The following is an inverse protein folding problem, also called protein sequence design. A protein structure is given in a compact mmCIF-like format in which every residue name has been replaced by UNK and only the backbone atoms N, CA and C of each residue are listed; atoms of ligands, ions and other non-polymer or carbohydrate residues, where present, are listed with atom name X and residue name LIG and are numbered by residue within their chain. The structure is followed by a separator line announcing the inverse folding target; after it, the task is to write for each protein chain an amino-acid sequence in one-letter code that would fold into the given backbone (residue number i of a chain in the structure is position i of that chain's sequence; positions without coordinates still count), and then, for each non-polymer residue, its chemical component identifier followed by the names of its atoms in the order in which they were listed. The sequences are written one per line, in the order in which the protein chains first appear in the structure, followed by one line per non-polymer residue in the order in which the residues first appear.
data_IF_225245010724
#
_entry.id   IF_225245010724
#
_cell.length_a   1.000
_cell.length_b   1.000
_cell.length_c   1.000
_cell.angle_alpha   90.00
_cell.angle_beta   90.00
_cell.angle_gamma   90.00
#
_symmetry.space_group_name_H-M   'P 1'
#
loop_
_entity.id
_entity.type
_entity.pdbx_description
1 polymer ?
#
# COMPACT_ATOMS: atom_id res chain seq x y z
N UNK A 1 11.27 6.89 -8.13
CA UNK A 1 11.41 6.79 -7.15
C UNK A 1 12.11 5.05 -7.06
N UNK A 2 12.41 4.13 -6.17
CA UNK A 2 12.28 2.97 -6.19
C UNK A 2 12.25 2.44 -4.48
N UNK A 3 11.53 1.53 -4.26
CA UNK A 3 10.58 0.90 -3.12
C UNK A 3 10.94 -0.40 -3.07
N UNK A 4 11.36 -0.86 -1.95
CA UNK A 4 11.66 -2.43 -1.49
C UNK A 4 10.35 -3.18 -0.71
N UNK A 5 9.49 -3.70 -2.05
CA UNK A 5 8.49 -4.53 -1.12
C UNK A 5 8.65 -5.85 -0.21
N UNK A 6 8.29 -5.92 0.74
CA UNK A 6 8.41 -6.95 1.19
C UNK A 6 6.91 -7.58 1.76
N UNK A 7 6.73 -8.79 1.23
CA UNK A 7 5.39 -9.55 1.40
C UNK A 7 6.47 -11.20 1.59
N UNK A 8 5.14 -12.35 2.17
CA UNK A 8 5.86 -13.75 2.45
C UNK A 8 5.91 -14.63 1.48
N UNK A 9 5.71 -13.99 -0.08
CA UNK A 9 5.68 -14.77 -0.77
C UNK A 9 7.52 -14.35 -2.19
N UNK A 10 7.51 -13.53 -1.55
CA UNK A 10 8.66 -12.67 -1.94
C UNK A 10 10.02 -13.33 -1.62
N UNK A 11 10.49 -14.44 -2.75
CA UNK A 11 11.50 -15.20 -2.31
C UNK A 11 12.99 -14.63 -2.38
N UNK A 12 13.39 -13.51 -3.10
CA UNK A 12 14.18 -12.97 -3.67
C UNK A 12 14.86 -11.81 -3.73
N UNK A 13 15.67 -11.20 -3.51
CA UNK A 13 15.89 -9.64 -3.79
C UNK A 13 15.16 -9.10 -5.22
N UNK A 14 15.57 -9.56 -6.33
CA UNK A 14 15.12 -9.11 -7.52
C UNK A 14 13.21 -9.12 -7.75
N UNK A 15 12.56 -9.96 -6.65
CA UNK A 15 11.19 -9.61 -6.35
C UNK A 15 10.73 -8.77 -5.45
N UNK A 16 11.56 -8.28 -4.68
CA UNK A 16 11.55 -7.15 -3.62
C UNK A 16 12.20 -5.85 -4.33
N UNK A 17 12.64 -5.48 -5.42
CA UNK A 17 12.29 -4.42 -5.62
C UNK A 17 11.35 -4.01 -6.30
N UNK A 18 10.67 -2.73 -6.35
CA UNK A 18 10.15 -2.35 -7.45
C UNK A 18 10.57 -0.76 -7.28
N UNK A 19 10.18 0.28 -9.28
CA UNK A 19 9.40 1.37 -8.56
C UNK A 19 8.78 2.07 -9.31
N UNK A 20 8.57 3.01 -8.98
CA UNK A 20 7.55 3.98 -8.57
C UNK A 20 7.68 5.26 -9.34
N UNK A 21 6.22 5.92 -10.28
CA UNK A 21 6.19 7.12 -10.65
C UNK A 21 5.04 7.58 -10.44
N UNK A 22 5.01 9.36 -9.58
CA UNK A 22 3.80 9.78 -9.49
C UNK A 22 3.71 11.23 -9.91
N UNK A 23 2.60 11.22 -10.18
CA UNK A 23 2.24 12.45 -10.60
C UNK A 23 1.14 13.00 -9.84
N UNK A 24 1.07 14.49 -9.43
CA UNK A 24 0.41 15.24 -8.95
C UNK A 24 -1.29 15.91 -10.15
N UNK A 25 -2.37 15.18 -10.03
CA UNK A 25 -3.23 15.33 -10.65
C UNK A 25 -4.10 16.69 -10.22
N UNK A 26 -4.47 17.52 -10.02
CA UNK A 26 -5.26 18.71 -9.56
C UNK A 26 -6.77 18.83 -10.21
N UNK A 27 -7.60 18.51 -9.52
CA UNK A 27 -9.26 18.54 -9.86
C UNK A 27 -9.76 19.90 -9.67
N UNK A 28 -10.43 20.23 -10.62
CA UNK A 28 -11.07 21.70 -9.93
C UNK A 28 -11.73 21.87 -8.54
N UNK A 29 -11.77 21.31 -8.31
CA UNK A 29 -12.21 20.86 -6.97
C UNK A 29 -11.21 21.36 -5.70
N UNK A 30 -10.54 21.40 -5.85
CA UNK A 30 -9.16 22.04 -4.71
C UNK A 30 -8.70 20.48 -4.03
N UNK A 31 -9.26 19.37 -4.66
CA UNK A 31 -9.05 17.75 -4.08
C UNK A 31 -7.70 17.45 -5.11
N UNK A 32 -6.61 17.30 -4.31
CA UNK A 32 -5.42 16.63 -4.62
C UNK A 32 -5.50 14.96 -5.31
N UNK A 33 -4.97 14.42 -6.53
CA UNK A 33 -5.18 13.20 -6.43
C UNK A 33 -3.73 13.01 -7.33
N UNK A 34 -3.19 11.96 -6.86
CA UNK A 34 -2.03 11.23 -7.50
C UNK A 34 -1.81 10.16 -8.46
N UNK A 35 -1.34 10.04 -9.42
CA UNK A 35 -1.18 9.22 -10.42
C UNK A 35 -0.12 8.22 -9.74
N UNK A 36 0.07 7.23 -9.40
CA UNK A 36 1.23 6.49 -9.25
C UNK A 36 1.19 5.00 -10.19
N UNK A 37 2.24 5.12 -10.62
CA UNK A 37 2.72 3.71 -11.67
C UNK A 37 3.91 2.94 -10.88
N UNK A 38 3.73 1.74 -11.08
CA UNK A 38 4.83 0.39 -10.26
C UNK A 38 5.66 -0.26 -11.60
N UNK A 39 6.59 -0.47 -11.26
CA UNK A 39 7.33 -1.33 -12.44
C UNK A 39 7.19 -2.97 -11.74
N UNK A 40 7.75 -3.65 -13.30
CA UNK A 40 7.25 -4.96 -13.16
C UNK A 40 8.01 -5.90 -12.35
N UNK A 41 9.33 -4.97 -12.19
CA UNK A 41 10.85 -5.78 -11.62
C UNK A 41 11.41 -4.61 -11.30
N UNK A 42 12.28 -5.26 -10.60
CA UNK A 42 13.30 -4.34 -9.90
C UNK A 42 14.24 -3.56 -11.06
N UNK A 43 14.36 -3.84 -12.64
CA UNK A 43 14.87 -2.63 -13.38
C UNK A 43 14.57 -1.52 -13.39
N UNK A 44 13.29 -0.96 -13.08
CA UNK A 44 12.79 0.01 -13.60
C UNK A 44 12.39 0.49 -14.71
N UNK A 45 12.69 -0.61 -15.62
CA UNK A 45 11.95 -0.69 -17.16
C UNK A 45 10.76 -0.38 -17.28
N UNK A 46 10.19 0.05 -18.20
CA UNK A 46 8.60 0.52 -18.48
C UNK A 46 7.87 1.20 -17.50
N UNK A 47 8.77 2.35 -16.54
CA UNK A 47 8.20 3.36 -16.33
C UNK A 47 8.47 4.84 -16.94
N UNK A 48 7.36 4.93 -18.08
CA UNK A 48 7.98 6.68 -18.18
C UNK A 48 7.23 7.83 -18.13
N UNK A 49 6.23 7.08 -17.22
CA UNK A 49 5.36 8.17 -16.50
C UNK A 49 3.88 7.84 -15.82
N UNK A 50 3.61 8.66 -15.00
CA UNK A 50 2.81 8.02 -13.69
C UNK A 50 1.28 7.10 -14.52
N UNK A 51 1.38 7.43 -15.27
CA UNK A 51 0.03 6.29 -16.05
C UNK A 51 0.41 5.26 -17.18
N UNK A 52 2.20 4.61 -17.16
CA UNK A 52 2.45 3.82 -17.46
C UNK A 52 3.62 3.14 -16.97
N UNK A 53 2.90 1.76 -16.26
CA UNK A 53 3.37 0.69 -15.59
C UNK A 53 3.60 -0.42 -15.37
N UNK A 54 3.76 -1.43 -15.14
CA UNK A 54 2.83 -2.67 -14.70
C UNK A 54 1.94 -2.87 -13.68
N UNK A 55 1.55 -1.62 -12.55
CA UNK A 55 0.42 -1.31 -11.99
C UNK A 55 -0.02 0.09 -12.39
N UNK A 56 -1.19 0.53 -12.31
CA UNK A 56 -1.20 2.17 -12.18
C UNK A 56 -2.10 2.20 -11.34
N UNK A 57 -2.10 3.26 -9.91
CA UNK A 57 -3.05 3.63 -9.44
C UNK A 57 -3.62 5.05 -9.28
N UNK A 58 -4.69 5.64 -8.90
CA UNK A 58 -4.93 6.66 -8.21
C UNK A 58 -5.01 7.14 -7.21
N UNK A 59 -4.04 7.53 -6.18
CA UNK A 59 -4.59 7.97 -4.70
C UNK A 59 -5.67 9.47 -4.91
N UNK A 60 -6.25 9.58 -3.84
CA UNK A 60 -7.07 11.01 -4.02
C UNK A 60 -6.85 11.52 -2.33
N UNK A 61 -6.74 12.48 -1.59
CA UNK A 61 -7.05 13.04 -0.54
C UNK A 61 -8.39 12.53 -0.54
N UNK A 62 -9.00 11.91 0.61
CA UNK A 62 -9.96 11.59 0.71
C UNK A 62 -10.34 11.58 2.35
N UNK A 63 -11.21 11.94 3.27
CA UNK A 63 -11.70 11.58 4.42
C UNK A 63 -11.91 9.99 3.89
N UNK A 64 -10.66 9.34 5.27
CA UNK A 64 -10.53 7.78 5.00
C UNK A 64 -12.16 6.96 5.25
N UNK A 65 -12.30 6.65 3.60
CA UNK A 65 -13.55 5.49 3.72
C UNK A 65 -13.23 4.16 2.73
N UNK A 66 -12.48 4.94 2.16
CA UNK A 66 -12.12 3.89 0.67
C UNK A 66 -11.37 4.25 -0.32
N UNK A 67 -9.82 3.54 -0.61
CA UNK A 67 -9.13 4.30 -1.68
C UNK A 67 -9.77 2.99 -3.32
N UNK A 68 -10.46 3.73 -3.77
CA UNK A 68 -10.81 2.91 -4.91
C UNK A 68 -9.70 2.87 -6.05
N UNK A 69 -9.06 2.33 -6.82
CA UNK A 69 -8.12 2.44 -7.89
C UNK A 69 -8.93 2.10 -8.82
N UNK A 70 -8.82 3.00 -10.16
CA UNK A 70 -9.71 3.06 -11.42
C UNK A 70 -9.13 1.76 -12.19
N UNK A 71 -10.29 1.12 -12.50
CA UNK A 71 -9.85 0.22 -13.77
C UNK A 71 -10.38 0.74 -14.82
N UNK A 72 -9.17 0.35 -15.88
CA UNK A 72 -9.63 0.76 -17.33
C UNK A 72 -9.80 -0.22 -18.14
N UNK A 73 -11.15 0.00 -18.46
CA UNK A 73 -11.88 -1.11 -19.24
C UNK A 73 -11.04 -1.52 -20.71
N UNK A 74 -10.35 -2.26 -21.13
CA UNK A 74 -9.90 -2.42 -22.20
C UNK A 74 -9.39 -3.75 -22.34
N UNK A 75 -9.90 -4.95 -22.91
CA UNK A 75 -9.30 -6.23 -22.90
C UNK A 75 -8.51 -6.94 -22.08
N UNK A 76 -9.57 -8.01 -21.80
CA UNK A 76 -9.43 -9.40 -20.52
C UNK A 76 -7.73 -9.58 -20.59
N UNK A 77 -7.01 -9.62 -19.76
CA UNK A 77 -6.56 -10.70 -19.15
C UNK A 77 -6.96 -11.38 -18.45
N UNK A 78 -7.24 -12.82 -17.90
CA UNK A 78 -7.69 -13.65 -17.16
C UNK A 78 -5.96 -13.59 -16.16
N UNK A 79 -6.39 -13.48 -14.68
CA UNK A 79 -5.30 -13.99 -13.60
C UNK A 79 -4.17 -12.54 -13.54
N UNK A 80 -4.94 -11.98 -13.06
CA UNK A 80 -4.05 -11.01 -12.28
C UNK A 80 -4.64 -10.31 -11.06
N UNK A 81 -4.59 -11.26 -9.73
CA UNK A 81 -4.92 -11.42 -8.75
C UNK A 81 -4.93 -9.67 -7.71
N UNK A 82 -6.43 -9.02 -7.78
CA UNK A 82 -6.41 -7.25 -7.21
C UNK A 82 -6.12 -7.11 -5.98
N UNK A 83 -4.75 -6.94 -5.43
CA UNK A 83 -5.33 -6.58 -3.74
C UNK A 83 -5.55 -5.16 -3.66
N UNK A 84 -6.80 -5.28 -2.76
CA UNK A 84 -7.95 -4.15 -2.47
C UNK A 84 -7.10 -4.06 -0.67
N UNK A 85 -7.05 -3.01 -0.24
CA UNK A 85 -6.71 -2.64 1.32
C UNK A 85 -7.56 -1.47 1.88
N UNK A 86 -8.40 -1.41 2.29
CA UNK A 86 -9.24 -0.41 3.15
C UNK A 86 -9.16 -0.33 4.55
N UNK A 87 -8.74 0.81 5.19
CA UNK A 87 -9.01 0.98 7.04
C UNK A 87 -10.13 0.62 7.49
N UNK A 88 -10.70 0.09 8.28
CA UNK A 88 -11.59 -0.52 8.95
C UNK A 88 -11.84 0.57 10.06
N UNK A 89 -10.58 0.34 11.11
CA UNK A 89 -10.62 1.06 12.05
C UNK A 89 -9.06 1.91 12.59
N UNK A 90 -9.20 2.82 13.18
CA UNK A 90 -8.26 3.76 13.96
C UNK A 90 -8.05 2.98 15.16
N UNK A 91 -6.78 1.96 15.58
CA UNK A 91 -6.32 1.49 17.15
C UNK A 91 -6.12 2.41 18.12
N UNK A 92 -4.80 2.96 17.53
CA UNK A 92 -4.47 4.35 18.26
C UNK A 92 -3.86 5.58 17.25
N UNK A 93 -4.28 6.47 17.28
CA UNK A 93 -3.10 8.06 16.61
C UNK A 93 -2.66 8.33 17.28
N UNK A 94 -1.06 8.60 17.13
CA UNK A 94 -0.55 9.80 17.88
C UNK A 94 0.33 10.87 17.08
N UNK A 95 0.79 12.25 17.56
CA UNK A 95 1.18 12.70 16.34
C UNK A 95 2.43 12.67 15.14
N UNK A 96 2.98 11.46 16.03
CA UNK A 96 4.32 10.45 15.51
C UNK A 96 3.54 8.99 14.95
N UNK A 97 3.00 8.55 15.09
CA UNK A 97 2.67 7.13 14.77
C UNK A 97 1.11 7.37 14.70
N UNK A 98 0.83 6.07 14.06
CA UNK A 98 -0.99 5.62 13.84
C UNK A 98 -0.66 4.14 13.75
N UNK A 99 -2.03 3.58 14.24
CA UNK A 99 -1.83 2.06 14.33
C UNK A 99 -3.58 2.22 13.65
N UNK A 100 -3.54 1.38 12.67
CA UNK A 100 -4.96 1.05 12.44
C UNK A 100 -5.15 -0.75 11.66
N UNK A 101 -6.60 -0.52 11.81
CA UNK A 101 -7.04 -2.42 11.51
C UNK A 101 -7.39 -1.73 9.62
N UNK A 102 -6.82 -3.09 8.84
CA UNK A 102 -7.06 -2.44 7.62
C UNK A 102 -8.04 -3.96 6.62
N UNK A 103 -8.83 -3.78 6.19
CA UNK A 103 -9.14 -5.11 5.47
C UNK A 103 -8.57 -5.26 3.97
N UNK A 104 -7.90 -6.65 3.97
CA UNK A 104 -7.30 -6.89 3.19
C UNK A 104 -8.09 -7.70 2.08
N UNK A 105 -8.11 -7.47 0.25
CA UNK A 105 -8.42 -8.66 -0.15
C UNK A 105 -7.68 -8.68 -1.23
N UNK A 106 -7.36 -10.04 -1.80
CA UNK A 106 -6.62 -10.14 -2.77
C UNK A 106 -7.49 -11.72 -3.56
N UNK A 107 -7.86 -11.20 -4.78
CA UNK A 107 -8.69 -12.06 -5.47
C UNK A 107 -10.09 -12.64 -4.38
N UNK A 108 -10.10 -14.20 -4.25
CA UNK A 108 -11.13 -13.98 -3.47
C UNK A 108 -10.73 -14.26 -1.54
N UNK A 109 -9.48 -14.55 -1.38
CA UNK A 109 -8.89 -14.73 0.05
C UNK A 109 -9.58 -12.91 0.73
N UNK A 110 -9.76 -12.97 1.14
CA UNK A 110 -10.16 -11.52 2.52
C UNK A 110 -10.04 -11.98 3.61
N UNK A 111 -9.30 -10.55 4.29
CA UNK A 111 -9.12 -10.50 6.14
C UNK A 111 -9.01 -9.32 6.34
N UNK A 112 -8.32 -9.31 7.62
CA UNK A 112 -7.82 -8.05 8.48
C UNK A 112 -6.52 -8.22 8.74
N UNK A 113 -5.80 -6.94 8.71
CA UNK A 113 -4.46 -6.72 8.78
C UNK A 113 -4.13 -5.89 10.08
N UNK A 114 -3.24 -5.96 10.55
CA UNK A 114 -2.32 -4.21 11.38
C UNK A 114 -1.68 -3.51 10.99
N UNK A 115 -1.85 -2.41 10.49
CA UNK A 115 -1.10 -1.72 10.07
C UNK A 115 -0.37 -0.46 11.13
N UNK A 116 0.89 -0.45 11.35
CA UNK A 116 1.90 0.66 12.13
C UNK A 116 2.23 1.57 10.67
N UNK A 117 2.02 2.82 11.35
CA UNK A 117 2.31 3.97 10.35
C UNK A 117 3.23 4.92 11.44
N UNK A 118 4.36 5.12 11.16
CA UNK A 118 5.62 5.89 11.80
C UNK A 118 6.20 6.77 11.36
N UNK A 119 6.02 8.26 11.96
CA UNK A 119 6.40 9.24 10.82
C UNK A 119 7.55 9.59 11.18
N UNK A 120 8.70 9.66 11.05
CA UNK A 120 9.96 10.27 10.85
C UNK A 120 10.48 11.69 10.94
N UNK A 121 10.13 11.73 9.40
CA UNK A 121 10.61 13.18 8.96
C UNK A 121 8.79 13.48 8.60
N UNK A 122 8.72 14.63 8.06
CA UNK A 122 7.62 15.29 6.73
C UNK A 122 7.94 14.58 5.52
N UNK A 123 8.98 13.94 5.67
CA UNK A 123 8.94 13.07 3.98
C UNK A 123 8.97 11.61 4.20
N UNK A 124 9.41 11.10 5.71
CA UNK A 124 9.89 9.96 5.75
C UNK A 124 8.45 9.08 6.58
N UNK A 125 7.92 8.01 6.21
CA UNK A 125 7.03 6.93 7.05
C UNK A 125 7.25 5.97 6.79
N UNK A 126 7.38 5.20 8.23
CA UNK A 126 7.93 4.08 7.96
C UNK A 126 6.47 2.64 8.70
N UNK A 127 6.35 2.04 7.82
CA UNK A 127 5.08 0.76 8.02
C UNK A 127 5.58 -0.27 8.35
N UNK A 128 4.66 -0.64 9.31
CA UNK A 128 5.25 -2.08 9.50
C UNK A 128 3.58 -2.86 9.59
N UNK A 129 3.01 -4.21 9.09
CA UNK A 129 2.21 -5.20 9.27
C UNK A 129 2.38 -6.27 9.52
N UNK A 130 1.11 -6.53 9.99
CA UNK A 130 1.14 -7.94 10.90
C UNK A 130 0.85 -8.45 9.76
N UNK A 131 2.00 -10.04 9.66
CA UNK A 131 2.25 -11.34 9.07
C UNK A 131 1.04 -12.00 8.49
N UNK A 132 0.04 -12.48 9.20
CA UNK A 132 -0.97 -13.16 9.51
C UNK A 132 -2.45 -12.49 8.85
N UNK A 133 -3.10 -12.67 8.38
CA UNK A 133 -4.28 -12.00 7.64
C UNK A 133 -5.19 -13.21 8.37
N UNK A 134 -6.23 -12.50 9.57
CA UNK A 134 -7.39 -12.77 10.69
C UNK A 134 -8.35 -12.26 9.57
N UNK A 135 -9.75 -13.43 10.22
CA UNK A 135 -10.79 -13.24 9.53
C UNK A 135 -11.55 -12.05 11.07
N UNK A 136 -11.00 -12.09 12.11
CA UNK A 136 -11.92 -11.01 12.68
C UNK A 136 -10.61 -9.59 12.89
N UNK A 137 -11.41 -8.86 12.71
CA UNK A 137 -11.13 -7.25 12.75
C UNK A 137 -10.11 -6.95 14.25
N UNK A 138 -10.52 -7.73 15.49
CA UNK A 138 -9.90 -7.19 16.78
C UNK A 138 -8.93 -8.01 16.99
N UNK A 139 -8.79 -9.11 16.36
CA UNK A 139 -7.76 -9.57 16.67
C UNK A 139 -6.18 -9.55 15.31
N UNK A 140 -6.77 -8.84 14.31
CA UNK A 140 -5.14 -8.32 13.82
C UNK A 140 -4.22 -7.52 14.34
N UNK A 141 -4.60 -6.72 15.45
CA UNK A 141 -3.86 -5.74 16.12
C UNK A 141 -2.94 -6.71 17.28
N UNK A 142 -3.88 -7.76 17.95
CA UNK A 142 -3.33 -8.72 18.92
C UNK A 142 -2.14 -8.77 18.76
N UNK A 143 -1.33 -8.90 20.30
CA UNK A 143 0.01 -9.01 20.40
C UNK A 143 0.74 -10.11 19.57
N UNK A 144 -0.02 -11.07 19.44
CA UNK A 144 -0.12 -12.46 18.34
C UNK A 144 0.50 -11.89 17.18
N UNK A 145 -0.48 -11.04 16.76
CA UNK A 145 -0.49 -11.05 15.04
C UNK A 145 0.34 -9.67 14.95
N UNK A 146 0.93 -8.98 15.66
CA UNK A 146 1.57 -7.27 15.74
C UNK A 146 1.87 -7.30 16.75
N UNK A 147 3.78 -7.71 16.38
CA UNK A 147 4.53 -7.38 17.14
C UNK A 147 5.31 -6.23 17.30
N UNK A 148 5.39 -5.01 16.77
CA UNK A 148 6.42 -4.01 16.42
C UNK A 148 7.83 -4.45 16.96
N UNK A 149 8.23 -4.86 18.18
CA UNK A 149 10.02 -5.31 18.23
C UNK A 149 10.21 -6.47 17.14
N UNK A 150 9.41 -7.00 16.17
CA UNK A 150 9.45 -7.98 15.74
C UNK A 150 9.18 -7.87 14.31
N UNK A 151 8.47 -6.97 13.86
CA UNK A 151 7.61 -6.88 12.63
C UNK A 151 8.76 -6.02 11.50
N UNK A 152 9.01 -6.50 10.73
CA UNK A 152 10.26 -5.48 9.82
C UNK A 152 9.62 -4.10 9.05
N UNK A 153 10.53 -3.26 9.12
CA UNK A 153 9.85 -2.00 8.46
C UNK A 153 9.91 -2.02 7.85
N UNK A 154 8.94 -1.22 6.90
CA UNK A 154 8.70 -0.36 5.26
C UNK A 154 9.04 0.55 5.28
N UNK A 155 9.97 1.60 4.78
CA UNK A 155 10.01 2.73 4.65
C UNK A 155 9.85 3.74 3.48
N UNK A 156 8.93 4.18 3.60
CA UNK A 156 8.21 4.67 2.15
C UNK A 156 8.73 6.62 2.66
N UNK A 157 8.93 7.03 1.23
CA UNK A 157 9.89 8.42 0.91
C UNK A 157 8.98 9.38 0.02
N UNK A 158 8.27 10.33 0.74
CA UNK A 158 7.58 11.28 -0.12
C UNK A 158 8.27 12.41 -0.64
N UNK A 159 8.59 12.11 -2.25
CA UNK A 159 9.38 13.64 -2.89
C UNK A 159 8.37 14.76 -3.34
#
# INVERSE_FOLDING_TARGET
MVGKLSHNRIKTNEESYRCFVYERVQTHDRKVSYNVAQSGDATCNGLPSALEGSKVMRLTKGNIRSVTLPYTSGIRKPNSAEMRVVCHSEVKTEPQYSIVIAHVTNGCDSGYICLGFYRRDSTVIELQQSTNLVQVPDEACNQNNFDPSKLPFITLISK
#
